data_IF_801282888048
#
_entry.id   IF_801282888048
#
_cell.length_a   1.000
_cell.length_b   1.000
_cell.length_c   1.000
_cell.angle_alpha   90.00
_cell.angle_beta   90.00
_cell.angle_gamma   90.00
#
_symmetry.space_group_name_H-M   'P 1'
#
loop_
_entity.id
_entity.type
_entity.pdbx_description
1 polymer ?
#
# COMPACT_ATOMS: atom_id res chain seq x y z
N UNK A 1 3.42 -33.02 -4.70
CA UNK A 1 2.07 -32.49 -5.05
C UNK A 1 1.89 -31.44 -3.94
N UNK A 2 2.35 -30.63 -4.00
CA UNK A 2 2.09 -29.48 -3.03
C UNK A 2 0.58 -28.68 -3.88
N UNK A 3 -0.69 -28.56 -3.46
CA UNK A 3 -1.47 -27.37 -3.95
C UNK A 3 -0.64 -26.05 -3.70
N UNK A 4 -0.80 -25.53 -4.60
CA UNK A 4 -0.69 -23.85 -4.64
C UNK A 4 -1.63 -23.23 -4.15
N UNK A 5 -1.18 -22.92 -2.88
CA UNK A 5 -2.51 -21.68 -1.78
C UNK A 5 -2.79 -20.33 -2.31
N UNK A 6 -1.91 -20.14 -3.47
CA UNK A 6 -2.45 -19.15 -4.26
C UNK A 6 -2.55 -19.00 -5.69
N UNK A 7 -2.98 -20.41 -6.46
CA UNK A 7 -3.58 -20.32 -7.77
C UNK A 7 -5.48 -20.26 -8.18
N UNK A 8 -5.83 -20.33 -6.83
CA UNK A 8 -7.10 -20.15 -6.97
C UNK A 8 -7.59 -18.38 -6.49
N UNK A 9 -6.98 -17.71 -5.97
CA UNK A 9 -7.11 -16.44 -5.89
C UNK A 9 -6.73 -15.56 -6.89
N UNK A 10 -6.33 -15.52 -7.31
CA UNK A 10 -5.16 -14.65 -8.80
C UNK A 10 -5.99 -15.26 -9.78
N UNK A 11 -6.56 -16.04 -10.11
CA UNK A 11 -7.39 -16.63 -10.84
C UNK A 11 -9.20 -15.76 -11.34
N UNK A 12 -9.34 -14.74 -12.33
CA UNK A 12 -10.41 -14.34 -12.76
C UNK A 12 -11.69 -14.54 -11.41
N UNK A 13 -10.42 -13.54 -10.12
CA UNK A 13 -11.82 -12.90 -9.48
C UNK A 13 -12.84 -11.94 -9.66
N UNK A 14 -13.85 -11.86 -10.88
CA UNK A 14 -14.82 -11.26 -11.05
C UNK A 14 -15.38 -11.07 -9.40
N UNK A 15 -15.07 -9.89 -8.85
CA UNK A 15 -15.18 -9.26 -7.36
C UNK A 15 -16.76 -8.72 -8.25
N UNK A 16 -17.81 -9.82 -7.44
CA UNK A 16 -19.18 -9.07 -7.71
C UNK A 16 -18.94 -7.49 -7.14
N UNK A 17 -19.76 -6.90 -8.16
CA UNK A 17 -19.33 -5.18 -7.87
C UNK A 17 -20.28 -4.71 -6.84
N UNK A 18 -20.00 -5.00 -5.34
CA UNK A 18 -20.51 -4.34 -4.02
C UNK A 18 -20.23 -3.18 -3.94
N UNK A 19 -18.87 -3.00 -4.58
CA UNK A 19 -18.55 -1.26 -4.48
C UNK A 19 -19.31 -0.14 -5.52
N UNK A 20 -19.51 -1.04 -6.86
CA UNK A 20 -20.70 -0.55 -7.85
C UNK A 20 -21.96 0.27 -7.27
N UNK A 21 -22.01 -0.89 -6.41
CA UNK A 21 -23.71 -1.08 -5.65
C UNK A 21 -23.81 0.05 -4.82
N UNK A 22 -22.41 0.20 -4.10
CA UNK A 22 -22.31 0.83 -2.80
C UNK A 22 -22.02 2.39 -3.48
N UNK A 23 -21.23 2.72 -4.47
CA UNK A 23 -21.57 3.58 -4.87
C UNK A 23 -23.09 4.64 -5.53
N UNK A 24 -23.85 3.16 -6.29
CA UNK A 24 -25.31 3.84 -6.75
C UNK A 24 -26.00 3.90 -5.90
N UNK A 25 -26.14 3.53 -4.51
CA UNK A 25 -26.59 3.83 -2.82
C UNK A 25 -26.11 4.79 -2.39
N UNK A 26 -24.96 5.55 -2.32
CA UNK A 26 -24.45 6.40 -1.55
C UNK A 26 -25.19 7.73 -2.97
N UNK A 27 -24.93 7.48 -4.44
CA UNK A 27 -25.41 8.54 -5.52
C UNK A 27 -26.67 8.73 -5.03
N UNK A 28 -27.69 7.44 -4.71
CA UNK A 28 -29.05 7.71 -4.84
C UNK A 28 -29.36 8.28 -3.48
N UNK A 29 -28.73 7.93 -2.60
CA UNK A 29 -28.91 9.06 -1.25
C UNK A 29 -28.61 10.54 -1.02
N UNK A 30 -27.41 10.66 -1.78
CA UNK A 30 -26.79 12.02 -2.20
C UNK A 30 -27.61 12.97 -2.82
N UNK A 31 -27.66 12.43 -3.96
CA UNK A 31 -28.68 13.21 -4.73
C UNK A 31 -30.23 13.21 -4.41
N UNK A 32 -30.87 12.50 -3.87
CA UNK A 32 -31.88 12.74 -2.78
C UNK A 32 -31.99 13.63 -2.04
N UNK A 33 -31.02 13.40 -1.16
CA UNK A 33 -31.16 14.43 0.30
C UNK A 33 -30.63 15.66 -0.37
N UNK A 34 -30.09 16.04 -1.74
CA UNK A 34 -29.76 17.71 -2.27
C UNK A 34 -30.65 17.89 -2.50
N UNK A 35 -31.28 17.15 -3.54
CA UNK A 35 -32.62 17.40 -3.86
C UNK A 35 -33.89 17.73 -2.75
N UNK A 36 -34.18 17.23 -1.42
CA UNK A 36 -34.85 17.18 -0.86
C UNK A 36 -34.64 18.46 -0.10
N UNK A 37 -33.13 18.47 0.30
CA UNK A 37 -32.56 19.92 1.01
C UNK A 37 -32.92 21.42 0.70
N UNK A 38 -31.87 21.04 -0.67
CA UNK A 38 -32.32 22.41 -2.01
C UNK A 38 -33.89 22.57 -2.27
N UNK A 39 -34.72 21.90 -2.61
CA UNK A 39 -36.26 21.98 -2.47
C UNK A 39 -36.89 22.55 -1.26
N UNK A 40 -36.07 22.33 0.58
CA UNK A 40 -36.84 22.60 1.36
C UNK A 40 -36.14 23.95 1.69
N UNK A 41 -35.33 24.43 1.38
CA UNK A 41 -34.78 25.70 1.58
C UNK A 41 -35.23 26.64 0.43
N UNK A 42 -35.26 26.41 -0.62
CA UNK A 42 -35.98 27.39 -1.82
C UNK A 42 -37.46 27.65 -1.47
N UNK A 43 -38.08 26.38 -1.12
CA UNK A 43 -39.44 26.62 -0.59
C UNK A 43 -39.82 27.59 0.78
N UNK A 44 -38.93 27.04 2.05
CA UNK A 44 -38.69 28.36 2.96
C UNK A 44 -38.37 29.56 2.80
N UNK A 45 -37.44 29.77 1.69
CA UNK A 45 -37.07 31.04 1.15
C UNK A 45 -38.06 31.76 0.81
N UNK A 46 -39.09 31.39 -0.17
CA UNK A 46 -39.86 31.92 -0.68
C UNK A 46 -41.26 32.12 0.10
N UNK A 47 -41.10 31.39 1.79
CA UNK A 47 -42.14 31.91 2.57
C UNK A 47 -41.59 32.55 3.89
N UNK A 48 -40.71 33.24 3.22
CA UNK A 48 -39.90 34.04 4.46
C UNK A 48 -39.44 33.63 5.97
N UNK A 49 -39.43 31.97 5.66
CA UNK A 49 -38.49 31.27 7.40
C UNK A 49 -37.59 30.96 7.21
N UNK A 50 -36.58 32.55 7.47
CA UNK A 50 -35.17 32.55 7.06
C UNK A 50 -34.34 31.58 8.18
N UNK A 51 -35.39 31.00 9.24
CA UNK A 51 -34.18 30.08 10.56
C UNK A 51 -34.36 28.54 9.93
N UNK A 52 -35.22 28.32 8.91
CA UNK A 52 -35.66 27.23 8.50
C UNK A 52 -34.93 27.16 6.61
N UNK A 53 -34.32 28.21 6.62
CA UNK A 53 -33.38 28.50 5.23
C UNK A 53 -32.21 28.52 6.00
N UNK A 54 -31.59 28.73 6.54
CA UNK A 54 -30.50 28.68 7.10
C UNK A 54 -30.13 26.91 7.81
N UNK A 55 -31.37 26.59 8.00
CA UNK A 55 -31.40 25.36 9.06
C UNK A 55 -31.00 24.28 7.43
N UNK A 56 -31.87 24.12 6.29
CA UNK A 56 -32.07 23.46 5.19
C UNK A 56 -31.14 23.49 4.49
N UNK A 57 -30.08 25.11 4.63
CA UNK A 57 -29.39 25.46 3.76
C UNK A 57 -27.95 24.92 4.54
N UNK A 58 -27.52 24.85 5.26
CA UNK A 58 -26.63 24.05 6.19
C UNK A 58 -26.46 22.93 5.75
N UNK A 59 -27.31 21.78 5.70
CA UNK A 59 -27.97 20.65 5.55
C UNK A 59 -27.43 20.39 4.31
N UNK A 60 -28.00 21.08 3.54
CA UNK A 60 -27.65 21.45 1.43
C UNK A 60 -26.30 21.54 1.78
N UNK A 61 -25.50 22.27 2.38
CA UNK A 61 -23.73 22.52 2.23
C UNK A 61 -23.32 21.43 2.51
N UNK A 62 -23.46 20.94 3.60
CA UNK A 62 -22.94 19.55 3.95
C UNK A 62 -23.47 18.43 3.14
N UNK A 63 -24.28 17.92 2.45
CA UNK A 63 -24.64 17.03 1.47
C UNK A 63 -23.60 17.29 0.27
N UNK A 64 -23.72 18.75 -0.02
CA UNK A 64 -22.34 19.13 -1.51
C UNK A 64 -21.46 18.65 -1.21
N UNK A 65 -20.35 19.08 0.13
CA UNK A 65 -19.02 18.85 0.92
C UNK A 65 -19.17 17.77 0.35
N UNK A 66 -19.79 16.60 1.33
CA UNK A 66 -19.30 15.05 1.12
C UNK A 66 -19.54 14.90 -0.58
N UNK A 67 -20.85 15.20 -1.34
CA UNK A 67 -20.70 14.54 -2.70
C UNK A 67 -19.43 15.52 -3.58
N UNK A 68 -18.60 16.33 -3.05
CA UNK A 68 -17.36 17.02 -3.82
C UNK A 68 -16.13 16.09 -2.86
N UNK A 69 -16.15 15.53 -1.80
CA UNK A 69 -15.47 14.66 -1.30
C UNK A 69 -14.87 13.46 -1.94
N UNK A 70 -16.16 13.07 -1.79
CA UNK A 70 -16.12 11.84 -2.88
C UNK A 70 -16.15 11.77 -3.97
N UNK A 71 -16.20 12.85 -4.94
CA UNK A 71 -15.80 12.96 -6.23
C UNK A 71 -14.39 13.38 -6.45
N UNK A 72 -13.35 13.82 -5.49
CA UNK A 72 -12.14 13.74 -5.50
C UNK A 72 -11.97 12.64 -4.84
N UNK A 73 -12.22 11.88 -3.89
CA UNK A 73 -11.74 10.16 -3.59
C UNK A 73 -11.51 9.46 -5.03
N UNK A 74 -13.00 9.69 -5.91
CA UNK A 74 -12.40 8.78 -7.23
C UNK A 74 -12.14 9.07 -8.19
N UNK A 75 -11.51 10.24 -8.00
CA UNK A 75 -10.34 11.20 -8.77
C UNK A 75 -9.12 10.34 -8.55
N UNK A 76 -8.91 10.31 -7.21
CA UNK A 76 -7.57 9.76 -7.05
C UNK A 76 -7.18 8.31 -7.65
N UNK A 77 -6.12 8.58 -8.58
CA UNK A 77 -5.83 7.67 -9.85
C UNK A 77 -4.35 6.83 -9.10
N UNK A 78 -4.25 7.06 -7.89
CA UNK A 78 -3.42 6.17 -6.80
C UNK A 78 -3.47 4.85 -6.47
N UNK A 79 -2.85 3.81 -6.60
CA UNK A 79 -3.41 2.41 -6.30
C UNK A 79 -3.83 1.95 -5.40
N UNK A 80 -4.61 1.89 -5.25
CA UNK A 80 -5.18 1.39 -3.38
C UNK A 80 -5.31 0.10 -2.72
N UNK A 81 -4.58 -0.58 -3.65
CA UNK A 81 -3.55 -1.99 -2.98
C UNK A 81 -2.89 -2.36 -4.29
N UNK A 82 -1.69 -2.98 -3.24
CA UNK A 82 -0.04 -3.16 -3.97
C UNK A 82 -0.07 -4.71 -3.57
N UNK A 83 0.09 -5.32 -4.51
CA UNK A 83 0.29 -7.10 -4.60
C UNK A 83 1.91 -6.94 -4.81
N UNK A 84 2.54 -8.18 -4.42
CA UNK A 84 3.81 -8.07 -4.47
C UNK A 84 4.14 -9.77 -4.89
N UNK A 85 4.09 -10.71 -5.77
CA UNK A 85 4.09 -12.24 -5.69
C UNK A 85 5.59 -12.47 -6.64
N UNK A 86 6.61 -13.00 -5.69
CA UNK A 86 7.48 -13.96 -6.46
C UNK A 86 6.88 -15.21 -6.87
N UNK A 87 7.49 -15.06 -8.59
CA UNK A 87 7.44 -16.00 -9.50
C UNK A 87 8.69 -16.96 -9.66
N UNK A 88 8.90 -17.58 -10.39
CA UNK A 88 9.83 -18.53 -11.10
C UNK A 88 10.88 -17.89 -11.48
N UNK A 89 10.79 -17.31 -12.06
CA UNK A 89 11.85 -16.19 -12.87
C UNK A 89 11.87 -14.62 -12.93
N UNK A 90 10.55 -14.10 -11.83
CA UNK A 90 10.86 -12.86 -11.39
C UNK A 90 10.02 -12.60 -10.66
N UNK A 91 9.81 -11.23 -10.00
CA UNK A 91 8.93 -10.54 -9.48
C UNK A 91 8.14 -10.02 -9.99
N UNK A 92 6.60 -9.70 -9.63
CA UNK A 92 5.65 -9.37 -10.13
C UNK A 92 4.93 -8.52 -9.20
N UNK A 93 4.79 -6.97 -9.50
CA UNK A 93 3.73 -6.11 -8.55
C UNK A 93 2.81 -5.86 -9.14
N UNK A 94 1.77 -6.04 -8.35
CA UNK A 94 0.67 -5.64 -9.04
C UNK A 94 0.12 -4.26 -8.16
N UNK A 95 -0.23 -3.59 -8.58
CA UNK A 95 -0.95 -2.43 -8.12
C UNK A 95 -2.04 -1.78 -8.80
N UNK A 96 -2.78 -1.94 -8.14
CA UNK A 96 -4.31 -2.53 -8.54
C UNK A 96 -5.37 -1.36 -8.04
N UNK A 97 -5.62 -0.04 -8.27
CA UNK A 97 -6.55 0.47 -8.29
C UNK A 97 -8.07 -0.18 -7.94
N UNK A 98 -8.47 -0.07 -6.57
CA UNK A 98 -9.71 -0.17 -5.94
C UNK A 98 -10.96 0.19 -6.92
N UNK A 99 -11.06 1.82 -7.08
CA UNK A 99 -11.91 1.92 -7.58
C UNK A 99 -12.10 2.38 -9.04
N UNK A 100 -11.09 2.26 -9.87
CA UNK A 100 -10.87 2.00 -11.38
C UNK A 100 -10.73 0.66 -12.12
N UNK A 101 -10.59 -0.69 -11.13
CA UNK A 101 -10.11 -1.76 -11.49
C UNK A 101 -8.71 -1.38 -12.68
N UNK A 102 -8.02 -0.54 -12.72
CA UNK A 102 -7.57 -0.32 -13.11
C UNK A 102 -5.97 -0.97 -12.92
N UNK A 103 -5.18 -1.92 -13.64
CA UNK A 103 -4.26 -2.82 -12.95
C UNK A 103 -2.72 -2.55 -13.90
N UNK A 104 -1.71 -1.84 -12.86
CA UNK A 104 -0.54 -1.73 -13.88
C UNK A 104 0.60 -2.78 -12.60
N UNK A 105 0.64 -3.63 -14.07
CA UNK A 105 1.44 -4.50 -13.49
C UNK A 105 3.47 -4.53 -14.07
N UNK A 106 4.23 -4.50 -13.10
CA UNK A 106 5.42 -3.88 -12.80
C UNK A 106 6.09 -5.98 -12.67
N UNK A 107 6.59 -6.10 -14.12
CA UNK A 107 7.61 -7.23 -13.40
C UNK A 107 8.92 -7.19 -13.90
N UNK A 108 9.67 -7.69 -12.57
CA UNK A 108 10.95 -7.26 -11.93
C UNK A 108 11.78 -8.48 -12.07
N UNK A 109 12.95 -9.04 -13.22
CA UNK A 109 13.53 -10.14 -13.54
C UNK A 109 14.16 -10.21 -12.57
N UNK A 110 14.67 -11.39 -12.00
CA UNK A 110 15.59 -11.65 -10.76
C UNK A 110 16.95 -10.86 -11.30
N UNK A 111 17.83 -11.61 -12.62
CA UNK A 111 18.85 -11.34 -13.05
C UNK A 111 18.55 -10.09 -13.26
N UNK A 112 18.19 -9.21 -13.98
CA UNK A 112 18.00 -8.04 -13.88
C UNK A 112 18.36 -7.10 -12.31
N UNK A 113 18.50 -7.77 -11.48
CA UNK A 113 18.67 -6.82 -10.00
C UNK A 113 19.98 -6.53 -9.86
N UNK A 114 20.11 -5.55 -9.47
CA UNK A 114 21.51 -5.05 -8.98
C UNK A 114 21.70 -5.11 -7.80
N UNK A 115 21.04 -4.36 -6.60
CA UNK A 115 20.95 -4.82 -5.51
C UNK A 115 19.37 -5.08 -4.49
N UNK A 116 19.95 -5.82 -3.73
CA UNK A 116 18.64 -5.84 -2.39
C UNK A 116 19.37 -4.97 -1.00
N UNK A 117 18.01 -4.37 -0.67
CA UNK A 117 18.12 -3.76 1.08
C UNK A 117 17.12 -4.24 1.43
N UNK A 118 17.37 -5.08 2.95
CA UNK A 118 16.29 -5.59 3.79
C UNK A 118 16.11 -4.96 4.80
N UNK A 119 15.40 -4.25 5.67
CA UNK A 119 15.50 -3.66 6.63
C UNK A 119 14.00 -3.55 7.48
N UNK A 120 13.70 -2.79 8.63
CA UNK A 120 12.70 -2.69 9.53
C UNK A 120 12.10 -1.78 8.77
N UNK A 121 10.35 -3.10 8.37
CA UNK A 121 8.90 -2.12 8.35
C UNK A 121 8.42 -1.89 9.40
N UNK A 122 7.93 -0.59 9.72
CA UNK A 122 6.65 -0.46 10.89
C UNK A 122 5.71 0.93 10.03
N UNK A 123 4.86 0.21 10.59
CA UNK A 123 3.72 1.90 9.99
C UNK A 123 3.12 2.48 10.99
N UNK A 124 4.02 3.64 11.08
CA UNK A 124 3.86 5.12 12.04
C UNK A 124 2.45 5.63 11.75
N UNK A 125 1.66 5.34 10.87
CA UNK A 125 0.79 6.12 10.13
C UNK A 125 -0.21 5.45 11.48
N UNK A 126 -0.78 4.72 11.90
CA UNK A 126 -1.83 3.90 12.55
C UNK A 126 -1.19 4.18 13.98
N UNK A 127 -1.32 5.45 14.73
CA UNK A 127 -1.48 5.88 16.31
C UNK A 127 -2.37 4.96 16.91
N UNK A 128 -2.04 4.02 17.68
CA UNK A 128 -3.21 3.32 18.52
C UNK A 128 -3.50 2.05 18.63
N UNK A 129 -3.18 1.27 17.72
CA UNK A 129 -3.39 -0.17 18.12
C UNK A 129 -2.07 -1.21 18.44
N UNK A 130 -2.17 -1.84 19.65
CA UNK A 130 -0.90 -2.45 20.29
C UNK A 130 0.03 -3.63 19.31
N UNK A 131 -0.06 -3.67 18.23
CA UNK A 131 0.35 -3.97 17.05
C UNK A 131 1.00 -3.51 16.21
N UNK A 132 2.36 -2.65 16.68
CA UNK A 132 3.25 -2.06 16.06
C UNK A 132 3.80 -3.41 14.81
N UNK A 133 2.98 -3.77 13.83
CA UNK A 133 3.20 -4.77 12.55
C UNK A 133 4.64 -4.73 12.05
N UNK A 134 5.53 -4.85 13.01
CA UNK A 134 6.98 -4.88 12.29
C UNK A 134 6.94 -6.18 11.12
N UNK A 135 7.27 -5.46 9.69
CA UNK A 135 7.77 -6.49 8.59
C UNK A 135 8.67 -6.19 8.34
N UNK A 136 9.36 -6.93 7.05
CA UNK A 136 10.70 -6.73 6.82
C UNK A 136 10.41 -5.77 5.11
N UNK A 137 10.62 -4.54 5.10
CA UNK A 137 10.71 -3.91 3.62
C UNK A 137 12.11 -4.13 2.73
N UNK A 138 11.76 -4.11 1.99
CA UNK A 138 12.54 -4.85 0.45
C UNK A 138 12.74 -3.70 -0.62
N UNK A 139 13.82 -3.09 -0.87
CA UNK A 139 14.34 -1.98 -1.68
C UNK A 139 15.74 -2.58 -2.69
N UNK A 140 14.54 -2.91 -3.78
CA UNK A 140 15.38 -3.66 -4.58
C UNK A 140 15.68 -2.13 -5.95
N UNK A 141 17.11 -2.39 -6.21
CA UNK A 141 17.41 -1.71 -7.34
C UNK A 141 17.91 -2.37 -8.50
N UNK A 142 17.60 -1.89 -9.72
CA UNK A 142 16.97 -2.60 -11.14
C UNK A 142 16.75 -1.52 -11.99
N UNK A 143 17.49 -1.53 -13.12
CA UNK A 143 17.34 -1.16 -14.19
C UNK A 143 15.56 -0.91 -14.94
N UNK A 144 15.36 0.24 -15.56
CA UNK A 144 13.86 0.17 -16.22
C UNK A 144 14.40 0.01 -17.68
N UNK A 145 13.07 0.15 -18.15
CA UNK A 145 13.20 -0.02 -19.78
C UNK A 145 13.92 0.18 -20.54
N UNK A 146 14.59 1.83 -20.20
CA UNK A 146 15.83 2.67 -20.69
C UNK A 146 16.46 2.22 -20.31
N UNK A 147 17.27 1.39 -19.56
CA UNK A 147 18.16 1.13 -18.71
C UNK A 147 19.07 1.99 -17.86
N UNK A 148 18.08 2.88 -17.47
CA UNK A 148 18.36 3.77 -16.49
C UNK A 148 17.88 2.80 -14.85
N UNK A 149 18.77 3.73 -13.71
CA UNK A 149 18.66 2.53 -12.45
C UNK A 149 17.33 3.23 -11.74
N UNK A 150 16.49 2.60 -11.34
CA UNK A 150 15.07 2.67 -10.77
C UNK A 150 15.16 1.77 -9.86
N UNK A 151 14.43 1.81 -9.06
CA UNK A 151 14.16 1.46 -7.42
C UNK A 151 12.23 1.28 -7.12
N UNK A 152 12.04 0.23 -6.74
CA UNK A 152 10.62 -0.55 -6.41
C UNK A 152 11.08 -0.86 -4.71
N UNK A 153 9.75 -0.44 -4.43
CA UNK A 153 9.96 -1.10 -2.67
C UNK A 153 8.62 -1.81 -2.20
N UNK A 154 8.98 -2.83 -1.88
CA UNK A 154 8.09 -3.73 -1.32
C UNK A 154 8.05 -4.49 0.22
N UNK A 155 7.03 -4.89 0.85
CA UNK A 155 6.59 -4.85 2.45
C UNK A 155 6.43 -6.25 2.66
N UNK A 156 7.10 -7.00 3.03
CA UNK A 156 7.01 -8.76 3.05
C UNK A 156 6.27 -8.55 4.63
N UNK A 157 5.28 -9.20 4.97
CA UNK A 157 4.99 -9.47 6.32
C UNK A 157 5.31 -11.17 6.62
N UNK A 158 5.40 -11.76 5.82
CA UNK A 158 5.02 -13.49 5.81
C UNK A 158 6.40 -14.51 5.66
N UNK A 159 6.66 -14.80 6.66
CA UNK A 159 7.99 -16.24 6.92
C UNK A 159 8.04 -16.12 5.78
N UNK A 160 7.21 -17.20 5.14
CA UNK A 160 7.33 -17.97 4.19
C UNK A 160 7.73 -17.23 2.65
N UNK A 161 7.43 -15.83 2.81
CA UNK A 161 7.73 -15.11 1.23
C UNK A 161 8.93 -14.92 1.43
N UNK A 162 9.51 -14.16 2.65
CA UNK A 162 10.58 -14.37 2.79
C UNK A 162 11.79 -15.43 2.44
N UNK A 163 11.10 -16.43 2.60
CA UNK A 163 11.57 -17.59 3.24
C UNK A 163 12.24 -17.86 1.21
N UNK A 164 11.21 -17.70 0.23
CA UNK A 164 11.43 -17.59 -1.09
C UNK A 164 12.22 -16.83 -1.38
N UNK A 165 12.05 -15.53 -0.93
CA UNK A 165 12.95 -14.77 -1.24
C UNK A 165 15.16 -15.06 -1.02
N UNK A 166 14.55 -15.53 -0.22
CA UNK A 166 15.93 -16.14 0.20
C UNK A 166 16.87 -17.40 -0.64
N UNK A 167 15.46 -18.26 -1.42
CA UNK A 167 16.47 -18.64 -1.99
C UNK A 167 16.40 -18.59 -3.71
N UNK A 168 15.03 -17.30 -3.90
CA UNK A 168 15.42 -16.44 -5.19
C UNK A 168 16.75 -15.75 -5.15
N UNK A 169 17.23 -14.65 -4.17
CA UNK A 169 18.36 -14.15 -3.62
C UNK A 169 20.11 -15.43 -4.04
N UNK A 170 19.38 -16.39 -3.63
CA UNK A 170 20.79 -17.38 -3.68
C UNK A 170 20.90 -17.95 -5.12
N UNK A 171 19.96 -17.96 -5.86
CA UNK A 171 19.74 -18.83 -6.83
C UNK A 171 20.40 -18.00 -8.12
N UNK A 172 19.70 -16.99 -8.08
CA UNK A 172 20.12 -15.67 -9.03
C UNK A 172 21.45 -15.02 -8.52
N UNK A 173 22.41 -15.65 -7.24
CA UNK A 173 23.35 -14.41 -6.50
C UNK A 173 23.27 -12.78 -6.79
N UNK A 174 22.05 -12.71 -6.62
CA UNK A 174 21.80 -11.29 -5.85
C UNK A 174 22.47 -10.74 -5.07
N UNK A 175 22.91 -9.56 -4.93
CA UNK A 175 23.94 -8.79 -4.03
C UNK A 175 22.79 -8.33 -2.79
N UNK A 176 22.65 -9.14 -1.89
CA UNK A 176 21.21 -8.79 -0.97
C UNK A 176 22.27 -7.95 0.45
N UNK A 177 21.44 -7.15 1.12
CA UNK A 177 22.06 -6.79 2.48
C UNK A 177 20.70 -6.62 3.27
N UNK A 178 21.89 -6.71 4.44
CA UNK A 178 20.42 -6.25 5.55
C UNK A 178 20.46 -5.59 6.35
N UNK A 179 19.53 -4.53 7.04
CA UNK A 179 20.14 -3.66 8.23
C UNK A 179 18.73 -3.81 9.15
N UNK A 180 19.33 -3.60 10.46
CA UNK A 180 18.52 -3.21 11.80
C UNK A 180 17.66 -2.23 11.84
N UNK A 181 18.00 -1.21 10.92
CA UNK A 181 17.43 0.52 10.77
C UNK A 181 15.62 0.10 10.12
N UNK A 182 14.92 0.72 11.00
CA UNK A 182 13.73 1.14 10.42
C UNK A 182 13.74 2.55 9.08
N UNK A 183 13.61 1.28 7.70
CA UNK A 183 13.67 1.90 6.35
C UNK A 183 12.21 2.60 6.06
N UNK A 184 10.92 2.49 6.51
CA UNK A 184 10.25 2.77 6.72
C UNK A 184 9.52 3.93 5.81
N UNK A 185 10.31 5.18 5.69
CA UNK A 185 10.12 6.15 5.20
C UNK A 185 11.12 6.68 4.12
N UNK A 186 12.11 5.70 4.03
CA UNK A 186 12.62 5.84 2.85
C UNK A 186 12.21 5.72 1.71
N UNK A 187 12.85 6.89 0.70
CA UNK A 187 12.46 7.09 -0.73
C UNK A 187 13.76 6.53 -1.32
N UNK A 188 12.87 6.16 -2.52
CA UNK A 188 14.21 5.63 -3.67
C UNK A 188 15.09 6.86 -4.07
N UNK A 189 14.93 8.45 -3.90
CA UNK A 189 16.32 8.92 -4.18
C UNK A 189 17.36 9.18 -3.44
N UNK A 190 16.62 8.67 -1.99
CA UNK A 190 17.75 8.77 -0.60
C UNK A 190 18.27 7.30 -0.72
N UNK A 191 17.89 6.50 -1.64
CA UNK A 191 18.44 4.91 -1.27
C UNK A 191 19.79 4.73 -1.42
N UNK A 192 20.51 5.41 -2.49
CA UNK A 192 22.38 5.47 -2.36
C UNK A 192 22.65 5.65 -1.53
N UNK A 193 22.52 7.38 -1.11
CA UNK A 193 23.30 7.77 0.19
C UNK A 193 22.78 6.86 0.98
N UNK A 194 21.63 6.27 1.71
CA UNK A 194 21.34 5.70 2.59
C UNK A 194 22.24 4.08 2.54
N UNK A 195 22.64 3.49 1.09
CA UNK A 195 23.38 2.61 1.43
C UNK A 195 24.74 2.80 1.67
N UNK A 196 25.24 3.67 1.52
CA UNK A 196 27.12 3.74 1.65
C UNK A 196 27.03 4.07 3.78
N UNK A 197 26.18 4.80 3.76
CA UNK A 197 26.22 4.93 5.06
C UNK A 197 25.37 4.03 6.11
N UNK A 198 24.43 3.16 5.28
CA UNK A 198 23.76 2.44 6.79
C UNK A 198 24.53 0.83 7.02
N UNK A 199 24.45 0.89 8.24
CA UNK A 199 25.30 -0.56 8.69
C UNK A 199 24.29 -1.67 8.10
N UNK A 200 24.61 -2.60 7.18
CA UNK A 200 24.30 -3.41 6.65
C UNK A 200 25.30 -4.49 6.41
N UNK A 201 24.47 -5.38 6.79
CA UNK A 201 25.13 -6.71 6.46
C UNK A 201 25.09 -7.69 4.98
N UNK A 202 25.98 -8.10 5.01
CA UNK A 202 25.62 -9.06 3.68
C UNK A 202 24.68 -10.33 3.86
N UNK A 203 23.64 -10.14 3.55
CA UNK A 203 22.57 -10.94 3.33
C UNK A 203 22.54 -12.33 2.48
N UNK A 204 23.45 -13.47 2.80
CA UNK A 204 23.68 -14.81 2.14
C UNK A 204 22.14 -15.57 2.50
N UNK A 205 21.33 -15.32 2.87
CA UNK A 205 19.85 -16.18 3.70
C UNK A 205 20.56 -17.09 4.72
N UNK A 206 21.69 -17.09 5.61
CA UNK A 206 21.68 -18.08 6.46
C UNK A 206 21.34 -17.82 7.66
N UNK A 207 20.50 -16.85 8.33
CA UNK A 207 19.44 -16.75 9.28
C UNK A 207 18.02 -15.99 8.51
N UNK A 208 17.26 -16.33 9.62
CA UNK A 208 16.46 -15.84 9.88
C UNK A 208 16.46 -14.38 9.87
N UNK A 209 15.53 -13.65 8.67
CA UNK A 209 14.81 -12.09 8.72
C UNK A 209 14.52 -11.88 10.16
N UNK A 210 13.52 -12.53 10.44
CA UNK A 210 12.42 -12.87 11.66
C UNK A 210 13.24 -12.57 12.42
N UNK A 211 14.05 -13.71 12.89
CA UNK A 211 14.70 -14.05 14.04
C UNK A 211 15.72 -13.11 14.37
N UNK A 212 16.52 -12.61 12.77
CA UNK A 212 17.43 -11.18 13.08
C UNK A 212 16.69 -10.16 13.64
N UNK A 213 15.57 -9.45 13.09
CA UNK A 213 14.77 -8.57 13.67
C UNK A 213 14.39 -8.63 15.00
N UNK A 214 13.84 -9.90 15.22
CA UNK A 214 13.27 -10.10 16.70
C UNK A 214 15.15 -9.96 18.01
N UNK A 215 15.79 -10.56 17.59
CA UNK A 215 17.28 -10.32 18.42
C UNK A 215 17.46 -9.04 18.38
N UNK A 216 17.27 -8.04 17.56
CA UNK A 216 17.37 -6.05 17.57
C UNK A 216 16.64 -5.45 17.90
N UNK A 217 15.02 -6.17 18.26
CA UNK A 217 13.72 -6.03 19.22
C UNK A 217 14.36 -6.08 20.52
N UNK A 218 15.14 -6.92 20.97
CA UNK A 218 15.32 -6.84 22.11
C UNK A 218 16.67 -6.00 22.59
N UNK A 219 17.39 -5.67 21.91
CA UNK A 219 18.36 -4.38 22.06
C UNK A 219 17.54 -3.37 21.68
N UNK A 220 16.66 -3.01 21.00
CA UNK A 220 15.31 -1.77 21.04
C UNK A 220 14.39 -1.55 22.52
N UNK A 221 14.05 -2.78 23.04
CA UNK A 221 13.79 -2.85 24.28
C UNK A 221 14.75 -2.23 25.49
N UNK A 222 15.82 -2.49 25.69
CA UNK A 222 16.94 -1.98 26.29
C UNK A 222 17.19 -0.69 26.34
N UNK A 223 17.04 0.15 25.72
CA UNK A 223 16.87 1.99 25.42
C UNK A 223 15.19 2.32 25.58
N UNK A 224 14.38 1.72 26.25
CA UNK A 224 13.19 2.33 26.67
C UNK A 224 12.57 1.75 28.05
N UNK A 225 14.28 1.20 29.00
CA UNK A 225 14.10 0.99 29.88
C UNK A 225 14.91 2.21 30.81
#
# INVERSE_FOLDING_TARGET
>A
MGRNLYDETIATGKMKPKWFFYLIVIAIFLGSGLYATGYATYSFLVMGEWWMVLLFGSFFALFLGIALKIYRLTQNKKPTKIIAVAEEDAYTIYAINEWTEEEKVTKIHYGTMDRILIGVWTNRGFKGRKSDYVGARLIIRHPDKDGEMTYTSSVVFDEEVLTGWNERIREFDIPASITPLIISEVLPEQFDALFQTIDARPFDGSFSVKEFFEKQNQLVKWHQA
#
